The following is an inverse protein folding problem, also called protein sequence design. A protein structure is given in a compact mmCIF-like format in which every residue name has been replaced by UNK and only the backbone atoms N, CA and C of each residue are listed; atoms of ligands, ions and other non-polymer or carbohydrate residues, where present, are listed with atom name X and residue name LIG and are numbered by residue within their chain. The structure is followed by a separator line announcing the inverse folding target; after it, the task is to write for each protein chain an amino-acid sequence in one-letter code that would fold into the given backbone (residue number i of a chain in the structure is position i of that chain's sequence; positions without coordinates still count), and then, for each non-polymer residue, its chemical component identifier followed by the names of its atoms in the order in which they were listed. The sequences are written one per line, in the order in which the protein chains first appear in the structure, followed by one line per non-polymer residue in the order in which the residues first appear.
data_IF_553347195291
#
_entry.id   IF_553347195291
#
_cell.length_a   1.000
_cell.length_b   1.000
_cell.length_c   1.000
_cell.angle_alpha   90.00
_cell.angle_beta   90.00
_cell.angle_gamma   90.00
#
_symmetry.space_group_name_H-M   'P 1'
#
loop_
_entity.id
_entity.type
_entity.pdbx_description
1 polymer ?
#
# COMPACT_ATOMS: atom_id res chain seq x y z
N UNK A 1 5.56 -1.81 -30.93
CA UNK A 1 6.71 -1.31 -30.28
C UNK A 1 7.68 -1.36 -31.31
N UNK A 2 8.76 -0.91 -31.75
CA UNK A 2 9.66 -1.81 -32.31
C UNK A 2 10.87 -1.91 -30.54
N UNK A 3 12.04 -2.31 -31.25
CA UNK A 3 12.66 -2.60 -30.34
C UNK A 3 13.36 -2.08 -29.72
N UNK A 4 13.55 -0.71 -30.62
CA UNK A 4 14.81 0.34 -29.86
C UNK A 4 13.55 0.83 -28.88
N UNK A 5 12.14 1.14 -28.85
CA UNK A 5 11.27 1.39 -27.58
C UNK A 5 11.38 0.80 -26.44
N UNK A 6 11.69 -1.05 -26.63
CA UNK A 6 11.75 -1.58 -25.61
C UNK A 6 12.88 -1.22 -25.00
N UNK A 7 13.98 -0.89 -25.42
CA UNK A 7 15.36 -1.11 -25.20
C UNK A 7 15.38 0.52 -24.31
N UNK A 8 14.92 1.60 -24.49
CA UNK A 8 14.69 2.79 -24.55
C UNK A 8 14.02 2.82 -22.80
N UNK A 9 12.90 1.79 -22.96
CA UNK A 9 12.04 1.62 -21.40
C UNK A 9 13.19 0.94 -20.35
N UNK A 10 14.26 -0.22 -20.97
CA UNK A 10 14.58 -0.73 -19.81
C UNK A 10 15.99 -0.55 -19.69
N UNK A 11 16.43 0.54 -20.39
CA UNK A 11 17.64 1.20 -19.92
C UNK A 11 18.07 2.41 -19.12
N UNK A 12 18.39 3.02 -18.36
CA UNK A 12 18.44 3.43 -17.74
C UNK A 12 17.63 4.46 -16.63
N UNK A 13 17.15 2.96 -15.95
CA UNK A 13 15.60 3.78 -15.16
C UNK A 13 16.39 4.21 -13.95
N UNK A 14 15.92 5.37 -13.90
CA UNK A 14 15.94 5.82 -12.83
C UNK A 14 14.92 5.90 -11.21
N UNK A 15 15.53 6.19 -10.10
CA UNK A 15 14.91 5.73 -9.03
C UNK A 15 13.63 6.93 -9.40
N UNK A 16 12.20 6.07 -9.01
CA UNK A 16 10.80 6.95 -8.93
C UNK A 16 10.42 7.06 -10.61
N UNK A 17 10.70 6.17 -11.66
CA UNK A 17 10.83 6.41 -12.88
C UNK A 17 9.33 5.88 -12.70
N UNK A 18 8.08 6.49 -13.35
CA UNK A 18 7.19 6.14 -13.17
C UNK A 18 6.42 5.23 -14.77
N UNK A 19 6.11 4.28 -14.71
CA UNK A 19 5.45 3.36 -15.74
C UNK A 19 4.17 4.61 -16.65
N UNK A 20 3.71 4.19 -17.41
CA UNK A 20 2.87 4.85 -18.46
C UNK A 20 1.62 4.58 -17.88
N UNK A 21 1.06 3.34 -17.02
CA UNK A 21 -0.23 3.36 -17.00
C UNK A 21 0.10 3.08 -15.22
N UNK A 22 -1.38 3.33 -14.78
CA UNK A 22 -1.56 2.52 -12.91
C UNK A 22 -2.47 1.38 -13.08
N UNK A 23 -2.06 0.35 -12.48
CA UNK A 23 -3.24 -1.14 -12.54
C UNK A 23 -4.45 -0.64 -11.78
N UNK A 24 -4.53 0.26 -9.81
CA UNK A 24 -5.49 0.39 -9.65
C UNK A 24 -6.77 0.94 -10.08
N UNK A 25 -6.24 2.09 -11.14
CA UNK A 25 -7.18 2.94 -12.07
C UNK A 25 -7.83 2.50 -13.55
N UNK A 26 -7.01 1.19 -13.97
CA UNK A 26 -6.83 0.66 -15.40
C UNK A 26 -8.16 -0.03 -14.66
N UNK A 27 -9.86 0.45 -15.50
CA UNK A 27 -11.12 -0.31 -15.33
C UNK A 27 -11.15 -1.95 -15.14
N UNK A 28 -10.27 -2.70 -16.15
CA UNK A 28 -10.26 -4.11 -15.77
C UNK A 28 -9.41 -4.43 -14.66
N UNK A 29 -8.51 -4.51 -15.05
CA UNK A 29 -7.26 -4.57 -13.94
C UNK A 29 -8.00 -4.37 -12.43
N UNK A 30 -8.42 -2.83 -12.42
CA UNK A 30 -8.95 -2.49 -10.99
C UNK A 30 -10.50 -3.68 -10.67
N UNK A 31 -10.91 -4.01 -12.00
CA UNK A 31 -11.70 -5.47 -10.96
C UNK A 31 -11.25 -6.78 -10.64
N UNK A 32 -10.12 -7.16 -11.56
CA UNK A 32 -8.97 -8.33 -10.94
C UNK A 32 -8.85 -8.09 -9.74
N UNK A 33 -8.19 -7.09 -9.20
CA UNK A 33 -7.88 -6.38 -7.84
C UNK A 33 -8.45 -6.54 -7.06
N UNK A 34 -10.00 -6.32 -6.90
CA UNK A 34 -10.96 -6.16 -6.04
C UNK A 34 -10.99 -7.91 -5.93
N UNK A 35 -11.04 -8.36 -6.86
CA UNK A 35 -11.13 -10.45 -6.43
C UNK A 35 -9.96 -10.61 -6.10
N UNK A 36 -8.89 -10.44 -6.13
CA UNK A 36 -7.50 -10.38 -4.96
C UNK A 36 -7.49 -10.15 -3.80
N UNK A 37 -8.55 -8.55 -3.61
CA UNK A 37 -8.05 -8.22 -2.18
C UNK A 37 -9.54 -9.06 -1.24
N UNK A 38 -10.71 -9.81 -2.15
CA UNK A 38 -11.86 -10.47 -1.27
C UNK A 38 -11.21 -11.84 -1.40
N UNK A 39 -10.13 -12.53 -1.60
CA UNK A 39 -9.79 -13.88 -1.63
C UNK A 39 -9.30 -14.11 -0.51
N UNK A 40 -9.43 -14.86 0.77
CA UNK A 40 -9.17 -14.71 2.00
C UNK A 40 -7.63 -15.59 1.83
N UNK A 41 -7.69 -16.56 0.81
CA UNK A 41 -6.86 -17.50 1.11
C UNK A 41 -5.08 -17.24 0.42
N UNK A 42 -5.13 -15.97 0.04
CA UNK A 42 -3.84 -15.15 -0.88
C UNK A 42 -3.44 -14.25 -0.24
N UNK A 43 -2.24 -13.84 -0.30
CA UNK A 43 -1.17 -12.40 -0.35
C UNK A 43 -0.93 -12.00 -1.30
N UNK A 44 -2.29 -11.34 -2.58
CA UNK A 44 -1.77 -11.01 -3.92
C UNK A 44 -1.88 -9.34 -3.48
N UNK A 45 -3.04 -8.76 -3.18
CA UNK A 45 -3.35 -7.64 -2.99
C UNK A 45 -4.02 -7.20 -1.50
N UNK A 46 -4.24 -7.57 -0.49
CA UNK A 46 -4.37 -8.09 1.02
C UNK A 46 -3.86 -9.07 1.57
N UNK A 47 -3.47 -9.02 2.65
CA UNK A 47 -3.16 -10.09 3.20
C UNK A 47 -4.22 -11.46 3.53
N UNK A 48 -3.78 -12.35 3.68
CA UNK A 48 -4.66 -13.58 4.24
C UNK A 48 -5.43 -13.19 5.59
N UNK A 49 -7.02 -14.11 5.76
CA UNK A 49 -7.37 -13.95 6.53
C UNK A 49 -6.82 -14.03 8.30
N UNK A 50 -5.66 -15.21 8.20
CA UNK A 50 -5.09 -15.18 9.29
C UNK A 50 -4.64 -13.73 9.96
N UNK A 51 -3.16 -12.93 8.80
CA UNK A 51 -2.52 -11.94 9.21
C UNK A 51 -3.80 -10.75 9.10
N UNK A 52 -4.70 -10.55 8.41
CA UNK A 52 -5.47 -9.34 9.13
C UNK A 52 -5.74 -9.46 10.19
N UNK A 53 -6.27 -10.60 10.55
CA UNK A 53 -6.86 -10.84 12.02
C UNK A 53 -6.13 -10.45 13.40
N UNK A 54 -4.96 -10.99 12.82
CA UNK A 54 -3.24 -10.77 13.78
C UNK A 54 -3.27 -9.24 13.87
N UNK A 55 -3.38 -8.67 12.75
CA UNK A 55 -2.58 -6.92 12.71
C UNK A 55 -3.97 -6.53 13.37
N UNK A 56 -5.55 -6.80 13.22
CA UNK A 56 -6.41 -6.20 13.80
C UNK A 56 -6.78 -6.38 15.86
N UNK A 57 -5.91 -7.61 15.96
CA UNK A 57 -5.99 -7.61 16.94
C UNK A 57 -4.68 -7.15 17.99
N UNK A 58 -3.76 -6.67 16.96
CA UNK A 58 -2.65 -6.08 17.60
C UNK A 58 -3.18 -4.40 17.20
N UNK A 59 -4.01 -4.26 16.67
CA UNK A 59 -4.50 -2.70 16.75
C UNK A 59 -5.22 -2.25 17.68
N UNK A 60 -5.63 -3.07 18.18
CA UNK A 60 -6.89 -3.13 19.49
C UNK A 60 -5.91 -2.82 20.35
N UNK A 61 -4.56 -3.24 20.71
CA UNK A 61 -4.01 -2.99 21.86
C UNK A 61 -2.93 -1.66 21.77
N UNK A 62 -3.58 -1.08 20.49
CA UNK A 62 -2.82 0.55 20.19
C UNK A 62 -3.85 1.77 20.86
N UNK A 63 -5.00 1.25 21.24
CA UNK A 63 -5.55 2.33 21.74
C UNK A 63 -4.96 3.50 22.54
N UNK A 64 -5.24 4.78 22.29
CA UNK A 64 -4.42 5.67 22.81
C UNK A 64 -5.72 6.20 23.82
N UNK A 65 -6.86 6.29 23.55
CA UNK A 65 -8.04 7.13 24.44
C UNK A 65 -9.26 6.87 24.21
N UNK A 66 -10.50 7.18 24.82
CA UNK A 66 -11.84 6.44 24.52
C UNK A 66 -12.61 6.70 23.17
N UNK A 67 -11.75 8.02 22.46
CA UNK A 67 -12.80 8.45 21.30
C UNK A 67 -12.99 7.20 20.00
N UNK A 68 -11.76 6.82 19.76
CA UNK A 68 -11.17 5.87 18.69
C UNK A 68 -11.73 6.43 17.61
N UNK A 69 -11.26 7.12 16.88
CA UNK A 69 -11.35 8.73 16.02
C UNK A 69 -10.37 7.66 15.08
N UNK A 70 -10.28 6.90 13.73
CA UNK A 70 -9.46 6.14 13.62
C UNK A 70 -9.62 6.29 12.20
N UNK A 71 -8.37 7.07 11.27
CA UNK A 71 -8.11 6.59 9.75
C UNK A 71 -7.43 5.89 9.44
N UNK A 72 -7.74 5.21 8.39
CA UNK A 72 -7.34 4.25 7.30
C UNK A 72 -6.91 4.76 5.93
N UNK A 73 -5.53 4.97 5.84
CA UNK A 73 -4.67 5.42 4.41
C UNK A 73 -4.40 4.14 3.34
N UNK A 74 -5.18 4.22 2.19
CA UNK A 74 -4.96 3.31 1.46
C UNK A 74 -5.97 2.03 2.03
N UNK A 75 -7.84 2.22 2.23
CA UNK A 75 -8.11 1.60 2.82
C UNK A 75 -8.80 0.35 2.19
N UNK A 76 -8.68 0.39 0.22
CA UNK A 76 -9.16 -0.43 -0.68
C UNK A 76 -10.48 -1.08 -0.31
N UNK A 77 -10.38 -2.28 -0.42
CA UNK A 77 -12.42 -2.57 -0.26
C UNK A 77 -12.78 -2.81 1.17
N UNK A 78 -12.21 -1.96 1.99
CA UNK A 78 -12.96 -1.66 3.33
C UNK A 78 -12.07 -2.80 4.74
N UNK A 79 -11.48 -4.04 4.57
CA UNK A 79 -11.52 -5.49 4.98
C UNK A 79 -10.91 -5.06 6.38
N UNK A 80 -10.18 -3.84 6.52
CA UNK A 80 -9.80 -3.56 7.97
C UNK A 80 -10.80 -2.78 8.58
N UNK A 81 -11.30 -1.48 7.93
CA UNK A 81 -11.94 -0.33 8.18
C UNK A 81 -13.14 -1.18 9.09
N UNK A 82 -14.01 -1.87 8.15
CA UNK A 82 -15.28 -3.15 8.18
C UNK A 82 -15.08 -3.35 9.80
N UNK A 83 -14.18 -4.06 10.22
CA UNK A 83 -13.71 -4.92 10.86
C UNK A 83 -13.36 -4.00 12.76
N UNK A 84 -12.67 -2.96 12.27
CA UNK A 84 -12.56 -1.79 13.27
C UNK A 84 -14.02 -1.00 13.57
N UNK A 85 -14.93 -1.11 12.74
CA UNK A 85 -15.85 -0.40 13.32
C UNK A 85 -16.88 -1.09 13.72
N UNK A 86 -16.69 -2.42 13.37
CA UNK A 86 -17.65 -3.68 14.10
C UNK A 86 -17.02 -3.86 15.68
N UNK A 87 -15.84 -3.36 15.76
CA UNK A 87 -15.01 -3.77 17.38
C UNK A 87 -15.17 -2.30 17.92
N UNK A 88 -15.91 -1.09 17.69
CA UNK A 88 -16.45 -0.08 18.48
C UNK A 88 -15.48 1.32 17.94
N UNK A 89 -14.41 1.10 16.98
CA UNK A 89 -14.07 2.43 16.61
C UNK A 89 -14.92 3.37 15.46
N UNK A 90 -14.47 4.54 15.43
CA UNK A 90 -15.39 5.79 14.61
C UNK A 90 -14.52 5.81 13.38
N UNK A 91 -14.82 5.10 12.65
CA UNK A 91 -13.64 4.75 11.32
C UNK A 91 -14.13 5.95 9.77
N UNK A 92 -12.80 6.32 9.89
CA UNK A 92 -12.76 6.96 8.41
C UNK A 92 -11.81 5.89 7.10
N UNK A 93 -12.10 5.96 5.92
CA UNK A 93 -11.18 5.59 5.50
C UNK A 93 -10.71 6.20 3.81
N UNK A 94 -9.47 6.36 2.89
CA UNK A 94 -9.66 7.11 2.07
C UNK A 94 -8.87 5.93 1.34
N UNK A 95 -8.97 6.21 -0.24
CA UNK A 95 -8.56 5.53 -1.27
C UNK A 95 -8.44 6.21 -2.59
N UNK A 96 -8.00 6.21 -3.23
CA UNK A 96 -7.87 6.65 -4.25
C UNK A 96 -8.41 5.61 -5.85
N UNK A 97 -8.57 4.17 -5.42
CA UNK A 97 -9.14 3.68 -6.34
C UNK A 97 -11.07 3.64 -6.21
N UNK A 98 -11.70 4.49 -7.00
CA UNK A 98 -13.18 4.57 -7.04
C UNK A 98 -13.89 3.14 -6.83
N UNK A 99 -13.29 1.85 -7.14
CA UNK A 99 -13.87 0.92 -7.28
C UNK A 99 -14.02 0.00 -6.05
N UNK A 100 -13.06 0.19 -5.36
CA UNK A 100 -12.54 -0.13 -4.07
C UNK A 100 -13.64 0.47 -3.38
N UNK A 101 -13.12 1.67 -3.32
CA UNK A 101 -14.41 2.55 -2.29
C UNK A 101 -15.98 2.32 -2.70
N UNK A 102 -16.14 2.00 -3.54
CA UNK A 102 -17.49 1.92 -4.02
C UNK A 102 -17.86 0.27 -3.49
N UNK A 103 -17.30 -0.37 -3.56
CA UNK A 103 -17.10 -1.74 -2.51
C UNK A 103 -17.38 -1.64 -1.37
N UNK A 104 -16.47 -0.96 -0.46
CA UNK A 104 -16.31 -0.82 0.67
C UNK A 104 -17.77 0.39 1.43
N UNK A 105 -18.01 0.61 0.36
CA UNK A 105 -19.33 1.34 0.77
C UNK A 105 -20.41 0.74 1.27
N UNK A 106 -20.93 0.18 -0.09
CA UNK A 106 -21.72 -0.96 -0.68
C UNK A 106 -21.71 -2.07 0.58
N UNK A 107 -20.43 -2.36 1.40
CA UNK A 107 -20.37 -3.45 2.76
C UNK A 107 -20.69 -2.88 3.59
N UNK A 108 -20.49 -1.27 3.75
CA UNK A 108 -20.60 -1.02 5.31
C UNK A 108 -21.96 -0.55 5.21
N UNK A 109 -22.84 -0.69 3.99
CA UNK A 109 -24.50 -0.11 3.77
C UNK A 109 -25.06 -1.38 4.09
N UNK A 110 -24.64 -2.51 3.84
CA UNK A 110 -25.45 -3.94 3.74
C UNK A 110 -24.77 -4.55 5.02
N UNK A 111 -24.33 -3.75 5.61
CA UNK A 111 -23.53 -4.42 6.98
C UNK A 111 -24.59 -3.49 8.39
N UNK A 112 -24.96 -2.46 8.14
CA UNK A 112 -25.29 -1.20 9.06
C UNK A 112 -24.39 -0.62 9.59
N UNK A 113 -22.73 -0.49 9.02
CA UNK A 113 -22.00 -0.03 9.73
C UNK A 113 -22.13 1.95 9.24
N UNK A 114 -21.28 2.26 10.07
CA UNK A 114 -21.15 4.06 9.74
C UNK A 114 -19.82 4.38 9.98
N UNK A 115 -19.64 4.16 8.31
CA UNK A 115 -17.97 4.72 8.11
C UNK A 115 -18.10 5.61 6.82
N UNK A 116 -16.70 6.56 6.96
CA UNK A 116 -16.64 7.97 6.34
C UNK A 116 -15.95 6.70 5.12
N UNK A 117 -15.69 6.94 3.68
CA UNK A 117 -15.40 6.49 2.86
C UNK A 117 -15.24 8.02 2.00
N UNK A 118 -13.65 7.72 2.03
CA UNK A 118 -13.60 9.14 0.28
C UNK A 118 -12.89 8.52 -0.69
N UNK A 119 -12.91 8.89 -2.24
CA UNK A 119 -12.13 8.50 -2.85
C UNK A 119 -11.32 9.54 -3.54
N UNK A 120 -9.99 9.39 -2.58
CA UNK A 120 -8.84 10.52 -3.06
C UNK A 120 -7.44 10.22 -2.48
N UNK A 121 -6.54 11.13 -3.17
CA UNK A 121 -5.30 10.85 -3.12
C UNK A 121 -4.95 11.28 -1.59
N UNK A 122 -4.49 10.42 -0.75
CA UNK A 122 -4.46 10.58 0.90
C UNK A 122 -3.11 11.72 0.89
N UNK A 123 -2.17 12.08 -0.37
CA UNK A 123 -1.11 13.22 -0.09
C UNK A 123 -1.70 13.98 -0.27
N UNK A 124 -3.45 14.78 -0.35
CA UNK A 124 -4.13 15.60 -0.91
C UNK A 124 -4.92 15.77 0.45
N UNK A 125 -5.07 15.28 1.49
CA UNK A 125 -5.82 15.43 3.10
C UNK A 125 -5.45 16.74 3.71
N UNK A 126 -6.61 17.85 4.36
CA UNK A 126 -6.30 18.60 4.76
C UNK A 126 -7.07 18.54 6.24
N UNK A 127 -7.20 17.58 6.98
CA UNK A 127 -7.22 16.86 7.97
C UNK A 127 -6.83 17.31 8.99
N UNK A 128 -7.73 18.41 10.32
CA UNK A 128 -6.64 18.95 11.26
C UNK A 128 -7.21 18.48 12.75
N UNK A 129 -5.98 17.92 13.52
CA UNK A 129 -6.35 17.49 14.75
C UNK A 129 -7.73 16.68 15.03
N UNK A 130 -7.62 16.00 14.16
CA UNK A 130 -9.39 14.96 13.86
C UNK A 130 -9.31 13.08 14.17
N UNK A 131 -7.59 12.79 14.32
CA UNK A 131 -8.04 10.92 14.43
C UNK A 131 -7.13 11.08 15.61
N UNK A 132 -7.03 9.82 16.44
CA UNK A 132 -6.71 9.21 17.45
C UNK A 132 -5.64 8.44 16.77
N UNK A 133 -6.13 7.51 15.68
CA UNK A 133 -5.44 6.65 15.04
C UNK A 133 -5.08 7.04 13.86
N UNK A 134 -4.02 7.29 12.89
CA UNK A 134 -4.18 7.16 11.85
C UNK A 134 -3.01 5.56 11.46
N UNK A 135 -3.67 4.16 10.53
CA UNK A 135 -2.75 3.47 9.72
C UNK A 135 -2.94 3.47 8.44
N UNK A 136 -1.78 3.00 8.13
CA UNK A 136 -1.17 2.55 6.51
C UNK A 136 -0.54 1.30 6.54
N UNK A 137 -1.83 0.34 5.95
CA UNK A 137 -1.13 -1.19 6.26
C UNK A 137 -0.77 -1.93 4.82
N UNK A 138 -0.13 -2.91 4.76
CA UNK A 138 0.40 -3.32 3.63
C UNK A 138 1.41 -2.91 2.97
N UNK A 139 2.24 -2.26 3.38
CA UNK A 139 3.57 -1.93 3.27
C UNK A 139 3.40 -0.42 2.33
N UNK A 140 2.24 0.05 2.28
CA UNK A 140 2.20 1.16 1.18
C UNK A 140 2.93 2.51 1.51
N UNK A 141 3.03 1.95 2.94
CA UNK A 141 3.98 4.00 2.96
C UNK A 141 5.38 3.60 2.27
N UNK A 142 5.83 2.38 1.94
CA UNK A 142 7.32 2.00 0.92
C UNK A 142 7.24 2.06 -0.19
N UNK A 143 5.89 2.38 -1.06
CA UNK A 143 5.50 2.47 -2.24
C UNK A 143 6.03 4.01 -2.68
N UNK A 144 6.43 5.20 -1.68
CA UNK A 144 5.97 6.51 -1.74
C UNK A 144 7.31 6.92 -2.03
N UNK A 145 7.68 7.71 -3.18
CA UNK A 145 9.20 8.69 -3.31
C UNK A 145 9.49 9.36 -1.88
N UNK A 146 10.65 9.84 -1.82
CA UNK A 146 10.85 10.70 -0.43
C UNK A 146 10.36 11.97 -0.28
N UNK A 147 9.80 12.47 -1.18
CA UNK A 147 8.87 13.75 -1.23
C UNK A 147 7.62 13.32 -1.03
N UNK A 148 7.49 12.98 -1.47
CA UNK A 148 5.74 11.89 -1.67
C UNK A 148 5.73 11.44 0.27
N UNK A 149 6.73 10.90 0.82
CA UNK A 149 6.80 10.59 1.84
C UNK A 149 7.14 11.45 3.12
N UNK A 150 7.70 12.42 2.71
CA UNK A 150 7.49 14.03 3.75
C UNK A 150 6.30 14.51 3.45
N UNK A 151 5.75 14.76 2.69
CA UNK A 151 4.18 15.32 2.47
C UNK A 151 3.23 14.71 2.96
N UNK A 152 3.18 12.86 3.19
CA UNK A 152 2.39 12.55 3.70
C UNK A 152 2.85 12.38 5.50
N UNK A 153 3.94 12.54 6.12
CA UNK A 153 4.67 12.79 7.26
C UNK A 153 4.00 13.43 7.97
N UNK A 154 3.94 15.10 7.03
CA UNK A 154 3.53 16.42 7.39
C UNK A 154 2.04 16.08 7.52
N UNK A 155 1.14 15.42 6.66
CA UNK A 155 -0.38 15.33 6.71
C UNK A 155 -0.74 14.99 7.99
N UNK A 156 0.35 13.32 8.03
CA UNK A 156 -0.49 12.79 9.21
C UNK A 156 -0.44 13.36 10.58
N UNK A 157 0.87 13.77 10.93
CA UNK A 157 1.27 14.82 12.18
C UNK A 157 0.41 16.17 11.98
N UNK A 158 -0.61 16.83 11.12
CA UNK A 158 -1.61 18.02 11.32
C UNK A 158 -2.72 17.06 11.31
N UNK A 159 -2.83 16.27 10.90
CA UNK A 159 -4.22 15.15 11.07
C UNK A 159 -5.22 14.50 12.33
N UNK A 160 -3.43 14.23 13.15
CA UNK A 160 -3.51 13.44 14.20
C UNK A 160 -4.13 14.29 15.49
N UNK A 161 -4.49 14.21 16.23
CA UNK A 161 -4.92 14.82 17.61
C UNK A 161 -3.44 14.89 18.42
N UNK A 162 -3.23 15.86 19.32
CA UNK A 162 -1.86 15.70 20.29
C UNK A 162 -1.92 14.84 21.26
N UNK A 163 -0.83 13.63 21.11
CA UNK A 163 -1.09 12.36 21.95
C UNK A 163 -1.45 10.89 20.72
N UNK A 164 -1.59 10.90 19.66
CA UNK A 164 -2.74 10.28 18.85
C UNK A 164 -1.43 9.53 18.14
N UNK A 165 -1.41 8.68 17.27
CA UNK A 165 -0.26 7.41 16.70
C UNK A 165 -0.67 7.33 15.44
N UNK A 166 0.43 7.49 14.76
CA UNK A 166 0.43 6.63 13.50
C UNK A 166 1.20 5.25 13.61
N UNK A 167 0.07 4.67 12.92
CA UNK A 167 0.44 2.79 12.54
C UNK A 167 0.81 2.55 10.75
N UNK A 168 1.85 1.96 10.89
CA UNK A 168 2.19 1.46 9.64
C UNK A 168 2.95 0.57 9.56
N UNK A 169 3.05 -0.63 8.56
CA UNK A 169 4.07 -1.73 8.36
C UNK A 169 5.05 -1.42 6.91
N UNK A 170 6.45 -2.12 6.95
CA UNK A 170 6.98 -2.00 6.01
C UNK A 170 7.51 -2.91 5.52
N UNK A 171 8.18 -3.21 4.81
CA UNK A 171 9.78 -4.13 3.90
C UNK A 171 10.67 -3.93 5.01
N UNK A 172 11.50 -4.95 5.26
CA UNK A 172 12.67 -4.76 6.04
C UNK A 172 13.51 -5.29 5.41
N UNK A 173 15.21 -5.25 5.86
CA UNK A 173 16.15 -6.07 4.95
C UNK A 173 16.15 -7.42 4.90
N UNK A 174 15.15 -8.28 5.33
CA UNK A 174 14.86 -9.53 4.86
C UNK A 174 14.24 -9.62 3.98
N UNK A 175 13.58 -8.96 3.09
CA UNK A 175 12.79 -8.73 1.57
C UNK A 175 13.77 -9.04 0.86
N UNK A 176 15.09 -8.19 1.06
CA UNK A 176 15.87 -8.19 -0.13
C UNK A 176 17.17 -8.86 -0.14
N UNK A 177 17.00 -9.51 1.46
CA UNK A 177 18.09 -10.64 1.25
C UNK A 177 17.25 -11.84 0.61
N UNK A 178 16.15 -12.12 0.68
CA UNK A 178 15.02 -13.64 -0.40
C UNK A 178 15.28 -12.91 -1.95
N UNK A 179 15.31 -11.60 -1.96
CA UNK A 179 14.91 -10.87 -3.44
C UNK A 179 15.82 -11.73 -4.62
N UNK A 180 15.13 -12.17 -5.00
CA UNK A 180 15.75 -12.60 -6.88
C UNK A 180 15.65 -11.80 -7.87
N UNK A 181 16.96 -11.06 -7.83
CA UNK A 181 16.56 -9.95 -9.20
C UNK A 181 16.77 -10.85 -10.48
N UNK A 182 15.30 -11.07 -11.22
CA UNK A 182 14.96 -11.81 -12.00
C UNK A 182 15.08 -11.18 -13.26
N UNK A 183 14.50 -11.48 -14.44
CA UNK A 183 13.54 -11.12 -15.91
C UNK A 183 13.28 -12.51 -16.33
N UNK A 184 11.79 -11.86 -16.62
CA UNK A 184 11.24 -13.50 -17.11
C UNK A 184 10.30 -12.86 -18.24
N UNK A 185 9.26 -13.49 -18.94
CA UNK A 185 8.40 -13.22 -20.09
C UNK A 185 7.30 -14.69 -20.04
N UNK A 186 5.87 -14.08 -20.14
CA UNK A 186 4.90 -14.69 -20.21
C UNK A 186 4.41 -13.97 -21.54
N UNK A 187 3.41 -15.64 -22.12
CA UNK A 187 2.72 -15.14 -23.26
C UNK A 187 1.09 -16.02 -22.17
N UNK A 188 -0.13 -15.52 -22.70
CA UNK A 188 -1.19 -15.46 -21.60
C UNK A 188 -2.40 -14.86 -22.66
N UNK A 189 -3.60 -16.18 -23.20
CA UNK A 189 -4.22 -15.62 -23.96
C UNK A 189 -5.65 -14.71 -23.27
N UNK A 190 -5.37 -14.49 -21.92
CA UNK A 190 -5.59 -13.32 -21.33
C UNK A 190 -5.86 -13.60 -19.96
N UNK A 191 -6.29 -12.61 -19.30
CA UNK A 191 -5.79 -12.97 -17.51
C UNK A 191 -5.92 -11.40 -16.76
N UNK A 192 -4.97 -11.65 -15.76
CA UNK A 192 -4.71 -10.59 -14.87
C UNK A 192 -4.59 -9.05 -15.93
N UNK A 193 -3.99 -9.15 -16.46
CA UNK A 193 -3.68 -7.43 -17.17
C UNK A 193 -4.34 -6.85 -18.32
N UNK A 194 -5.14 -8.06 -18.75
CA UNK A 194 -6.04 -7.64 -20.35
C UNK A 194 -6.88 -8.92 -19.77
N UNK A 195 -8.18 -8.91 -20.91
CA UNK A 195 -8.80 -9.69 -21.36
C UNK A 195 -8.17 -10.72 -22.75
N UNK A 196 -7.78 -9.83 -23.43
CA UNK A 196 -7.56 -10.23 -25.31
C UNK A 196 -6.36 -11.17 -24.86
N UNK A 197 -5.75 -11.49 -25.49
CA UNK A 197 -4.08 -12.37 -25.33
C UNK A 197 -2.97 -11.19 -25.61
N UNK A 198 -2.05 -11.41 -24.63
CA UNK A 198 -0.89 -10.63 -24.53
C UNK A 198 0.61 -11.43 -24.49
N UNK A 199 1.28 -10.50 -24.07
CA UNK A 199 3.05 -10.95 -24.09
C UNK A 199 3.28 -9.94 -23.08
N UNK A 200 3.87 -10.43 -21.43
CA UNK A 200 4.28 -9.55 -20.44
C UNK A 200 5.62 -10.03 -19.82
N UNK A 201 6.27 -9.25 -20.07
CA UNK A 201 7.90 -8.60 -19.77
C UNK A 201 8.26 -8.18 -18.68
N UNK A 202 8.52 -8.92 -17.63
CA UNK A 202 8.88 -8.76 -16.27
C UNK A 202 10.27 -8.44 -15.78
N UNK A 203 10.32 -7.78 -15.04
CA UNK A 203 11.90 -7.45 -14.35
C UNK A 203 11.71 -7.14 -12.67
N UNK A 204 12.50 -7.50 -11.81
CA UNK A 204 12.56 -7.22 -10.79
C UNK A 204 13.98 -6.70 -10.32
N UNK A 205 14.04 -5.29 -10.20
CA UNK A 205 15.55 -5.05 -9.85
C UNK A 205 15.83 -4.19 -8.35
N UNK A 206 17.00 -3.57 -8.20
CA UNK A 206 17.59 -3.66 -6.16
C UNK A 206 18.46 -2.01 -6.33
N UNK A 207 18.06 -1.42 -6.04
CA UNK A 207 18.33 0.11 -5.90
C UNK A 207 19.37 0.04 -4.60
N UNK A 208 20.46 0.01 -4.40
CA UNK A 208 20.83 0.08 -2.61
C UNK A 208 20.83 1.27 -2.69
N UNK A 209 21.28 2.14 -3.31
CA UNK A 209 21.44 3.60 -2.92
C UNK A 209 19.79 4.53 -2.37
N UNK A 210 18.96 3.88 -2.87
CA UNK A 210 17.99 4.86 -2.14
C UNK A 210 17.08 3.65 -1.24
N UNK A 211 17.33 2.05 -1.16
CA UNK A 211 17.05 1.30 -0.14
C UNK A 211 15.77 0.81 -0.79
N UNK A 212 15.91 0.64 -2.39
CA UNK A 212 14.78 0.48 -2.79
C UNK A 212 14.24 -0.78 -3.96
N UNK A 213 13.22 -1.09 -4.23
CA UNK A 213 13.00 -2.30 -5.32
C UNK A 213 12.18 -1.60 -6.29
N UNK A 214 12.55 -1.83 -7.68
CA UNK A 214 11.69 -1.92 -8.51
C UNK A 214 10.91 -3.56 -9.34
N UNK A 215 9.57 -3.54 -9.65
CA UNK A 215 9.13 -4.58 -9.87
C UNK A 215 8.40 -3.66 -11.26
N UNK A 216 8.61 -4.32 -12.46
CA UNK A 216 7.69 -3.43 -13.70
C UNK A 216 7.32 -4.51 -14.33
N UNK A 217 6.35 -4.11 -15.30
CA UNK A 217 5.70 -5.04 -16.14
C UNK A 217 5.95 -4.36 -17.29
N UNK A 218 5.77 -5.13 -18.86
CA UNK A 218 5.72 -4.34 -19.94
C UNK A 218 4.37 -5.72 -20.47
N UNK A 219 3.47 -4.88 -20.54
CA UNK A 219 2.24 -5.52 -21.33
C UNK A 219 1.96 -5.25 -22.81
N UNK A 220 2.46 -6.07 -23.35
CA UNK A 220 1.91 -6.18 -25.06
C UNK A 220 0.88 -6.77 -26.32
N UNK A 221 -0.28 -5.91 -26.26
CA UNK A 221 -1.18 -6.46 -27.16
C UNK A 221 -1.08 -7.36 -28.36
N UNK A 222 -1.84 -7.73 -29.15
CA UNK A 222 -1.62 -8.43 -30.44
C UNK A 222 -1.61 -7.15 -31.82
N UNK A 223 -1.92 -6.04 -31.19
CA UNK A 223 -1.37 -5.05 -32.09
C UNK A 223 -0.15 -4.47 -31.74
N UNK A 224 0.58 -4.90 -30.78
CA UNK A 224 2.06 -3.97 -30.52
C UNK A 224 2.05 -3.04 -29.67
N UNK A 225 0.63 -2.81 -29.32
CA UNK A 225 0.90 -1.42 -28.39
C UNK A 225 0.91 -2.25 -26.99
N UNK A 226 1.62 -1.28 -26.17
CA UNK A 226 2.09 -1.76 -24.69
C UNK A 226 2.15 -0.49 -23.41
N UNK A 227 1.53 -1.45 -22.61
CA UNK A 227 1.25 -0.28 -21.33
C UNK A 227 2.37 -1.05 -20.19
N UNK A 228 2.99 0.22 -19.48
CA UNK A 228 4.28 0.04 -18.65
C UNK A 228 3.90 0.06 -17.24
N UNK A 229 3.93 -0.74 -16.28
CA UNK A 229 3.62 -0.72 -15.16
C UNK A 229 4.67 -0.49 -14.36
N UNK A 230 5.09 -0.06 -13.19
CA UNK A 230 6.46 0.12 -12.43
C UNK A 230 5.71 0.41 -11.23
N UNK A 231 6.20 -0.77 -10.09
CA UNK A 231 6.07 -0.61 -8.61
C UNK A 231 7.86 -0.59 -7.76
N UNK A 232 7.54 0.79 -7.30
CA UNK A 232 8.54 0.68 -6.53
C UNK A 232 7.90 0.29 -5.29
N UNK A 233 9.13 -0.14 -4.33
CA UNK A 233 9.04 -0.53 -2.58
C UNK A 233 10.40 -0.23 -2.31
N UNK A 234 10.20 -0.04 -1.17
CA UNK A 234 11.45 0.36 -0.14
C UNK A 234 11.62 -0.44 1.02
N UNK A 235 12.63 -0.53 1.41
CA UNK A 235 12.50 -1.07 2.73
C UNK A 235 13.11 -0.18 3.69
N UNK A 236 12.79 -0.25 4.97
CA UNK A 236 13.17 0.31 6.01
C UNK A 236 14.00 0.02 7.45
N UNK A 237 15.16 0.07 7.81
CA UNK A 237 15.37 0.04 9.04
C UNK A 237 14.92 0.71 10.35
N UNK A 238 14.81 0.37 11.54
CA UNK A 238 14.44 1.35 12.54
C UNK A 238 14.93 3.03 12.85
N UNK A 239 15.98 2.71 11.94
CA UNK A 239 16.90 4.34 12.21
C UNK A 239 16.64 4.79 11.03
N UNK A 240 16.51 4.43 9.40
CA UNK A 240 15.60 5.20 8.85
C UNK A 240 14.04 5.78 9.08
N UNK A 241 13.42 5.17 10.12
CA UNK A 241 11.78 5.37 10.47
C UNK A 241 12.36 6.45 11.22
N UNK A 242 12.99 6.31 12.28
CA UNK A 242 13.35 7.22 13.18
C UNK A 242 13.66 8.46 12.61
N UNK A 243 14.81 8.72 11.94
CA UNK A 243 15.21 9.95 11.39
C UNK A 243 14.21 10.21 10.23
N UNK A 244 13.24 9.54 9.06
CA UNK A 244 12.21 10.54 8.92
C UNK A 244 11.10 11.07 9.72
N UNK A 245 10.60 10.67 10.87
CA UNK A 245 9.90 10.75 11.46
C UNK A 245 10.03 11.84 12.28
N UNK A 246 11.41 12.02 13.83
CA UNK A 246 11.80 12.78 14.25
C UNK A 246 11.97 14.07 13.57
N UNK A 247 12.41 14.15 12.44
CA UNK A 247 12.63 15.72 11.16
C UNK A 247 11.38 15.79 11.47
N UNK A 248 10.00 15.06 12.06
CA UNK A 248 8.84 16.24 11.52
C UNK A 248 7.99 16.01 13.12
N UNK A 249 9.09 16.25 13.90
CA UNK A 249 8.78 16.20 15.79
C UNK A 249 7.46 15.19 16.41
N UNK A 250 7.96 13.69 15.46
CA UNK A 250 6.77 12.73 16.07
C UNK A 250 8.37 12.31 17.26
N UNK A 251 7.62 11.70 18.31
CA UNK A 251 8.82 11.47 19.51
C UNK A 251 9.04 10.42 20.06
N UNK A 252 8.27 9.31 19.75
CA UNK A 252 8.03 7.72 20.18
C UNK A 252 7.59 7.07 19.29
N UNK A 253 8.94 6.02 19.10
CA UNK A 253 8.53 5.23 17.93
C UNK A 253 9.07 3.94 18.16
N UNK A 254 7.91 2.91 18.01
CA UNK A 254 8.35 1.72 18.76
C UNK A 254 7.81 0.36 17.62
N UNK A 255 9.06 -0.14 17.26
CA UNK A 255 9.04 -0.90 16.56
C UNK A 255 8.10 -2.86 16.56
N UNK A 256 7.75 -3.57 16.25
CA UNK A 256 7.12 -4.74 16.60
C UNK A 256 7.59 -5.91 15.09
N UNK A 257 7.94 -6.98 15.60
CA UNK A 257 8.79 -7.84 14.57
C UNK A 257 7.66 -9.06 14.75
N UNK A 258 7.39 -10.04 13.81
CA UNK A 258 7.22 -11.08 13.75
C UNK A 258 5.17 -11.76 14.16
N UNK A 259 4.25 -10.10 13.99
CA UNK A 259 3.26 -10.32 14.14
C UNK A 259 2.25 -10.82 12.94
N UNK A 260 2.75 -10.64 11.93
CA UNK A 260 2.30 -11.84 10.25
C UNK A 260 3.13 -13.17 10.42
N UNK A 261 1.97 -14.07 10.51
CA UNK A 261 2.16 -15.45 10.31
C UNK A 261 3.14 -15.88 8.74
N UNK A 262 4.19 -16.30 8.90
CA UNK A 262 5.54 -17.22 8.17
C UNK A 262 5.90 -15.74 6.86
N UNK A 263 5.72 -14.49 7.89
CA UNK A 263 6.37 -13.43 6.96
C UNK A 263 7.08 -12.71 7.57
N UNK A 264 8.65 -12.44 8.24
CA UNK A 264 8.97 -11.81 8.74
C UNK A 264 10.12 -10.75 8.05
N UNK A 265 9.81 -10.50 6.87
CA UNK A 265 10.22 -9.43 5.80
C UNK A 265 9.59 -8.02 5.94
N UNK A 266 8.35 -8.61 6.90
CA UNK A 266 7.55 -7.41 7.03
C UNK A 266 7.78 -6.71 8.79
N UNK A 267 7.54 -5.29 9.01
CA UNK A 267 7.81 -4.89 10.27
C UNK A 267 6.87 -3.55 10.67
N UNK A 268 6.26 -4.00 11.14
CA UNK A 268 5.15 -3.18 12.23
C UNK A 268 5.63 -1.60 13.33
N UNK A 269 5.11 -0.70 12.38
CA UNK A 269 5.62 0.39 13.10
C UNK A 269 4.44 1.24 14.16
N UNK A 270 4.62 1.79 15.50
CA UNK A 270 3.84 2.54 15.99
C UNK A 270 4.66 4.01 16.30
N UNK A 271 4.31 4.98 15.86
CA UNK A 271 4.86 6.26 16.02
C UNK A 271 3.46 7.49 16.92
N UNK A 272 3.99 7.85 17.86
CA UNK A 272 3.46 8.60 18.76
C UNK A 272 3.78 10.57 18.42
N UNK A 273 2.80 11.10 17.87
CA UNK A 273 2.72 12.79 17.67
C UNK A 273 2.94 13.22 19.42
#
# INVERSE_FOLDING_TARGET
MKRKDILELLRDIKPYDKGTHMMWTDPYIAKQLLEAHLDPTIDAASRNRTNVRRTLDWIDNQKVNENNDLLDLGCGPGLYTTELSKRGYNVSGYDFSMNSINYAKKVAEDEGLNIKYECMDYLTMTNENEFDIIMMIYCDFGVLSLDERNELIKNIYRALRPGGVFIFDSLNSKFVDNLKVSKSWDISEGGFWQEKPYTCLSEWLHFEEIRGTLEQHIVIDEVNDYKLYRFWNHYFSLEDVKNMFEAHNFRKIEKFEGLLEDDDSVTFYKIKK
#
